data_IF_598831437058
#
_entry.id   IF_598831437058
#
_cell.length_a   1.000
_cell.length_b   1.000
_cell.length_c   1.000
_cell.angle_alpha   90.00
_cell.angle_beta   90.00
_cell.angle_gamma   90.00
#
_symmetry.space_group_name_H-M   'P 1'
#
loop_
_entity.id
_entity.type
_entity.pdbx_description
1 polymer ?
#
# COMPACT_ATOMS: atom_id res chain seq x y z
N UNK A 1 6.05 -19.74 60.10
CA UNK A 1 6.47 -19.10 59.01
C UNK A 1 6.06 -19.54 57.19
N UNK A 2 5.02 -18.96 57.03
CA UNK A 2 4.65 -19.94 55.59
C UNK A 2 5.15 -19.00 54.70
N UNK A 3 6.01 -19.35 54.02
CA UNK A 3 7.00 -18.85 52.59
C UNK A 3 6.08 -18.99 51.38
N UNK A 4 5.26 -17.47 51.20
CA UNK A 4 4.85 -17.67 49.88
C UNK A 4 5.46 -17.28 48.69
N UNK A 5 5.67 -17.76 47.90
CA UNK A 5 6.52 -17.70 46.94
C UNK A 5 5.61 -17.66 45.93
N UNK A 6 5.62 -16.18 45.77
CA UNK A 6 4.48 -15.32 44.38
C UNK A 6 5.42 -15.34 43.21
N UNK A 7 5.61 -16.48 42.16
CA UNK A 7 5.92 -16.67 40.88
C UNK A 7 5.80 -15.80 39.85
N UNK A 8 6.21 -14.48 39.57
CA UNK A 8 5.60 -13.51 38.64
C UNK A 8 5.98 -14.03 37.19
N UNK A 9 4.96 -14.67 36.64
CA UNK A 9 4.87 -14.80 35.06
C UNK A 9 5.11 -14.01 34.36
N UNK A 10 5.42 -13.38 33.89
CA UNK A 10 5.70 -11.99 32.93
C UNK A 10 4.89 -12.62 31.10
N UNK A 11 3.91 -12.65 30.99
CA UNK A 11 3.49 -12.63 30.20
C UNK A 11 3.87 -11.66 29.15
N UNK A 12 5.13 -11.85 28.53
CA UNK A 12 5.86 -11.29 27.18
C UNK A 12 4.96 -11.80 25.93
N UNK A 13 4.13 -10.89 25.62
CA UNK A 13 3.36 -10.89 24.03
C UNK A 13 4.68 -11.50 23.32
N UNK A 14 4.63 -12.73 22.22
CA UNK A 14 5.35 -13.20 21.77
C UNK A 14 5.22 -12.44 20.10
N UNK A 15 5.94 -11.66 19.29
CA UNK A 15 5.92 -10.67 18.36
C UNK A 15 5.07 -12.02 17.44
N UNK A 16 4.01 -11.58 16.51
CA UNK A 16 3.96 -12.72 15.26
C UNK A 16 4.99 -12.66 14.61
N UNK A 17 5.01 -14.11 13.92
CA UNK A 17 5.92 -14.34 13.08
C UNK A 17 5.66 -13.60 11.72
N UNK A 18 7.12 -13.23 10.95
CA UNK A 18 6.99 -12.45 9.78
C UNK A 18 7.28 -14.30 9.26
N UNK A 19 7.49 -14.07 7.44
CA UNK A 19 7.34 -14.81 6.25
C UNK A 19 9.06 -15.17 6.37
N UNK A 20 9.37 -16.00 5.60
CA UNK A 20 11.46 -16.30 5.15
C UNK A 20 11.46 -15.22 3.78
N UNK A 21 10.41 -14.94 3.05
CA UNK A 21 10.67 -14.13 2.54
C UNK A 21 10.92 -12.49 3.05
N UNK A 22 9.89 -11.99 3.90
CA UNK A 22 9.85 -10.53 4.63
C UNK A 22 10.88 -10.61 4.85
N UNK A 23 11.70 -11.59 6.00
CA UNK A 23 12.75 -11.88 7.07
C UNK A 23 14.38 -11.46 5.80
N UNK A 24 13.82 -12.15 4.89
CA UNK A 24 14.93 -11.81 3.60
C UNK A 24 15.08 -10.51 3.14
N UNK A 25 13.79 -9.39 3.18
CA UNK A 25 13.88 -8.51 2.83
C UNK A 25 14.82 -7.27 4.18
N UNK A 26 14.04 -7.92 4.93
CA UNK A 26 14.31 -6.93 6.15
C UNK A 26 15.69 -7.29 6.56
N UNK A 27 16.42 -7.93 6.12
CA UNK A 27 18.03 -8.27 6.23
C UNK A 27 18.83 -7.26 5.50
N UNK A 28 18.07 -6.37 4.41
CA UNK A 28 18.72 -5.30 3.77
C UNK A 28 18.21 -3.89 3.62
N UNK A 29 17.20 -3.86 4.50
CA UNK A 29 16.26 -2.98 3.88
C UNK A 29 16.14 -2.29 5.68
N UNK A 30 16.44 -2.65 6.40
CA UNK A 30 16.53 -2.37 7.93
C UNK A 30 18.19 -1.27 7.66
N UNK A 31 18.96 -1.84 6.98
CA UNK A 31 20.45 -0.81 6.80
C UNK A 31 20.31 0.13 5.94
N UNK A 32 19.45 -0.16 4.74
CA UNK A 32 19.26 0.90 3.59
C UNK A 32 18.06 1.76 3.50
N UNK A 33 17.30 1.34 4.36
CA UNK A 33 15.77 2.07 4.45
C UNK A 33 14.94 1.85 5.52
N UNK A 34 15.76 2.36 6.41
CA UNK A 34 15.44 2.15 7.97
C UNK A 34 13.97 3.04 8.48
N UNK A 35 13.79 4.05 7.97
CA UNK A 35 12.60 4.96 7.84
C UNK A 35 11.05 4.29 7.21
N UNK A 36 11.50 3.03 6.33
CA UNK A 36 10.15 2.47 5.47
C UNK A 36 10.44 1.22 7.14
N UNK A 37 10.94 0.68 7.01
CA UNK A 37 10.73 -0.63 8.18
C UNK A 37 10.21 -0.13 9.72
N UNK A 38 10.83 1.45 10.29
CA UNK A 38 10.34 1.50 10.70
C UNK A 38 8.79 2.35 11.16
N UNK A 39 8.49 2.39 9.71
CA UNK A 39 7.00 2.66 9.40
C UNK A 39 6.29 1.87 9.57
N UNK A 40 6.68 0.54 9.01
CA UNK A 40 5.81 -0.87 9.19
C UNK A 40 5.92 -1.86 10.38
N UNK A 41 6.78 -1.14 11.60
CA UNK A 41 6.75 -1.93 12.87
C UNK A 41 5.85 -1.70 13.51
N UNK A 42 5.71 -0.21 13.17
CA UNK A 42 4.49 0.59 13.92
C UNK A 42 3.11 0.22 13.51
N UNK A 43 2.89 -0.24 12.12
CA UNK A 43 1.45 -0.19 11.58
C UNK A 43 0.72 -1.52 12.11
N UNK A 44 -0.40 -2.07 12.29
CA UNK A 44 -0.71 -3.20 12.56
C UNK A 44 -0.41 -4.45 11.99
N UNK A 45 0.11 -3.96 10.63
CA UNK A 45 0.35 -5.23 9.69
C UNK A 45 1.47 -6.24 10.08
N UNK A 46 2.33 -5.50 10.87
CA UNK A 46 3.41 -5.59 11.18
C UNK A 46 3.30 -6.94 12.86
N UNK A 47 2.40 -6.87 13.11
CA UNK A 47 1.61 -6.76 14.54
C UNK A 47 0.62 -7.78 15.15
N UNK A 48 -0.30 -8.18 14.06
CA UNK A 48 -0.93 -9.22 13.84
C UNK A 48 -1.55 -9.70 12.39
N UNK A 49 -1.27 -10.84 12.57
CA UNK A 49 -1.69 -11.96 11.32
C UNK A 49 -2.96 -11.70 11.35
N UNK A 50 -3.35 -12.38 9.75
CA UNK A 50 -4.51 -12.56 9.56
C UNK A 50 -5.71 -13.17 9.91
N UNK A 51 -5.12 -14.17 10.51
CA UNK A 51 -5.74 -15.69 11.35
C UNK A 51 -5.96 -14.95 12.53
N UNK A 52 -4.90 -14.15 13.14
CA UNK A 52 -5.59 -13.40 14.57
C UNK A 52 -6.66 -12.28 14.68
N UNK A 53 -6.21 -11.33 13.47
CA UNK A 53 -7.59 -11.00 13.02
C UNK A 53 -9.00 -11.34 12.80
N UNK A 54 -8.93 -12.53 12.26
CA UNK A 54 -9.92 -13.21 12.09
C UNK A 54 -10.95 -13.84 13.34
N UNK A 55 -9.86 -13.88 14.35
CA UNK A 55 -10.72 -14.43 15.45
C UNK A 55 -11.31 -13.40 16.30
N UNK A 56 -11.18 -12.07 16.33
CA UNK A 56 -11.67 -11.03 16.58
C UNK A 56 -13.29 -10.89 16.03
N UNK A 57 -14.05 -9.91 16.72
CA UNK A 57 -15.49 -10.26 16.67
C UNK A 57 -15.12 -9.19 15.16
N UNK A 58 -16.57 -8.53 14.37
CA UNK A 58 -16.45 -8.18 13.31
C UNK A 58 -16.17 -6.89 13.09
N UNK A 59 -16.64 -6.45 14.40
CA UNK A 59 -16.17 -4.06 14.15
C UNK A 59 -14.16 -4.41 14.20
N UNK A 60 -13.64 -5.40 15.29
CA UNK A 60 -12.82 -5.76 15.85
C UNK A 60 -11.31 -5.74 14.96
N UNK A 61 -12.30 -6.93 14.13
CA UNK A 61 -10.91 -7.64 13.02
C UNK A 61 -10.51 -7.05 11.77
N UNK A 62 -11.04 -6.02 11.44
CA UNK A 62 -10.38 -4.94 10.20
C UNK A 62 -10.01 -6.12 8.84
N UNK A 63 -10.75 -6.72 8.88
CA UNK A 63 -10.00 -7.63 7.34
C UNK A 63 -11.76 -7.95 7.28
N UNK A 64 -11.87 -7.86 6.29
CA UNK A 64 -13.28 -8.08 5.51
C UNK A 64 -13.19 -9.20 4.36
N UNK A 65 -11.83 -9.53 4.50
CA UNK A 65 -12.12 -11.12 3.81
C UNK A 65 -13.22 -12.35 4.72
N UNK A 66 -13.74 -13.07 3.87
CA UNK A 66 -14.40 -14.48 4.26
C UNK A 66 -13.31 -15.36 4.55
N UNK A 67 -12.62 -15.27 3.22
CA UNK A 67 -11.18 -16.42 3.02
C UNK A 67 -10.31 -16.39 2.88
N UNK A 68 -8.90 -16.33 3.40
CA UNK A 68 -7.41 -15.33 2.88
C UNK A 68 -6.62 -16.78 2.59
N UNK A 69 -5.71 -16.63 1.29
CA UNK A 69 -4.92 -17.28 0.96
C UNK A 69 -4.41 -18.08 2.17
N UNK A 70 -3.62 -19.19 2.18
CA UNK A 70 -3.07 -19.88 3.48
C UNK A 70 -1.49 -19.46 3.67
N UNK A 71 -1.05 -19.20 2.68
CA UNK A 71 0.55 -18.66 2.70
C UNK A 71 0.54 -17.25 3.70
N UNK A 72 -0.51 -16.71 3.71
CA UNK A 72 -0.98 -14.96 3.96
C UNK A 72 -1.44 -15.19 5.79
N UNK A 73 -1.80 -16.44 6.30
CA UNK A 73 -2.46 -16.34 7.23
C UNK A 73 -1.97 -16.48 8.28
N UNK A 74 -1.26 -17.08 8.44
CA UNK A 74 -0.46 -17.23 10.03
C UNK A 74 1.46 -16.55 10.16
N UNK A 75 1.69 -15.49 9.23
CA UNK A 75 2.43 -14.69 9.37
C UNK A 75 1.93 -12.99 8.87
N UNK A 76 2.69 -11.93 10.08
CA UNK A 76 2.47 -10.99 9.85
C UNK A 76 2.26 -10.14 8.31
N UNK A 77 1.64 -9.32 8.12
CA UNK A 77 1.72 -8.31 6.43
C UNK A 77 2.90 -7.49 6.71
N UNK A 78 3.83 -8.65 6.01
CA UNK A 78 5.24 -7.68 5.72
C UNK A 78 5.47 -7.19 4.43
N UNK A 79 6.66 -7.32 4.18
CA UNK A 79 7.31 -6.65 2.92
C UNK A 79 6.74 -7.16 1.60
N UNK A 80 7.01 -8.47 1.72
CA UNK A 80 6.86 -9.67 0.73
C UNK A 80 4.99 -9.94 0.65
N UNK A 81 4.50 -10.08 1.66
CA UNK A 81 2.83 -10.19 1.37
C UNK A 81 2.28 -9.06 0.68
N UNK A 82 2.74 -8.11 0.73
CA UNK A 82 2.18 -7.04 -0.27
C UNK A 82 2.92 -7.11 -1.82
N UNK A 83 4.65 -6.86 -1.74
CA UNK A 83 5.13 -6.41 -3.14
C UNK A 83 5.25 -8.00 -4.33
N UNK A 84 5.28 -9.02 -3.30
CA UNK A 84 5.12 -10.27 -3.88
C UNK A 84 3.93 -10.82 -4.56
N UNK A 85 2.98 -9.90 -4.27
CA UNK A 85 1.63 -10.43 -4.84
C UNK A 85 1.29 -10.43 -6.39
N UNK A 86 0.66 -11.48 -6.91
CA UNK A 86 0.01 -11.52 -8.28
C UNK A 86 0.96 -10.71 -9.00
N UNK A 87 1.99 -11.27 -8.97
CA UNK A 87 3.88 -10.61 -10.45
C UNK A 87 2.81 -10.66 -11.70
N UNK A 88 2.49 -11.22 -12.18
CA UNK A 88 1.64 -11.46 -13.79
C UNK A 88 0.87 -10.39 -13.59
N UNK A 89 0.32 -9.55 -12.82
CA UNK A 89 -0.67 -8.29 -13.45
C UNK A 89 -0.09 -7.37 -12.84
N UNK A 90 0.90 -6.96 -12.27
CA UNK A 90 2.24 -5.65 -12.01
C UNK A 90 2.91 -5.61 -13.59
N UNK A 91 2.36 -5.07 -13.68
CA UNK A 91 3.71 -4.43 -15.25
C UNK A 91 5.24 -3.99 -14.51
N UNK A 92 5.24 -3.28 -13.70
CA UNK A 92 6.13 -3.03 -12.74
C UNK A 92 6.86 -4.09 -11.47
N UNK A 93 6.91 -5.42 -12.51
CA UNK A 93 6.92 -6.09 -11.35
C UNK A 93 8.66 -6.32 -11.92
N UNK A 94 9.61 -6.78 -11.13
CA UNK A 94 10.74 -7.10 -11.45
C UNK A 94 11.57 -8.47 -10.56
N UNK A 95 12.74 -8.31 -11.02
CA UNK A 95 13.40 -9.63 -10.35
C UNK A 95 14.48 -9.13 -9.15
N UNK A 96 14.41 -9.01 -7.41
CA UNK A 96 14.85 -8.39 -6.55
C UNK A 96 15.29 -9.17 -5.67
N UNK A 97 16.45 -9.73 -5.51
CA UNK A 97 17.22 -10.74 -4.41
C UNK A 97 15.88 -12.23 -4.44
N UNK A 98 16.24 -12.84 -5.37
CA UNK A 98 15.18 -14.84 -5.79
C UNK A 98 13.62 -14.03 -5.66
N UNK A 99 13.09 -12.99 -5.29
CA UNK A 99 11.82 -12.45 -5.53
C UNK A 99 11.20 -11.40 -6.78
N UNK A 100 9.97 -12.31 -7.22
CA UNK A 100 9.39 -11.27 -8.01
C UNK A 100 8.70 -10.23 -7.40
N UNK A 101 9.17 -9.10 -7.31
CA UNK A 101 8.80 -7.76 -6.80
C UNK A 101 7.96 -6.87 -7.29
N UNK A 102 7.44 -6.14 -7.02
CA UNK A 102 6.83 -4.62 -8.05
C UNK A 102 6.48 -3.75 -6.86
N UNK A 103 6.78 -2.35 -7.21
CA UNK A 103 7.08 -1.22 -6.09
C UNK A 103 6.19 -0.84 -5.68
N UNK A 104 4.69 -0.74 -6.87
CA UNK A 104 3.17 0.17 -6.64
C UNK A 104 2.18 -1.14 -6.06
N UNK A 105 2.28 -1.26 -5.17
CA UNK A 105 0.94 -1.60 -4.46
C UNK A 105 -0.44 -1.38 -4.81
N UNK A 106 -1.24 -2.22 -5.39
CA UNK A 106 -2.23 -1.67 -5.99
C UNK A 106 -3.69 -2.16 -5.21
N UNK A 107 -4.74 -1.31 -5.33
CA UNK A 107 -5.96 -1.44 -4.57
C UNK A 107 -6.48 -3.13 -5.22
N UNK A 108 -5.47 -3.57 -5.45
CA UNK A 108 -6.45 -5.37 -6.11
C UNK A 108 -5.74 -5.91 -5.51
N UNK A 109 -4.15 -5.83 -4.57
CA UNK A 109 -3.38 -6.41 -4.30
C UNK A 109 -4.08 -6.32 -2.62
N UNK A 110 -4.06 -5.31 -2.17
CA UNK A 110 -5.10 -5.28 -0.47
C UNK A 110 -6.71 -5.85 -0.69
N UNK A 111 -7.33 -6.37 -1.87
CA UNK A 111 -8.28 -6.87 -1.91
C UNK A 111 -8.32 -8.45 -1.37
N UNK A 112 -6.81 -8.79 -1.11
CA UNK A 112 -6.81 -10.12 -0.78
C UNK A 112 -7.24 -10.41 0.44
N UNK A 113 -7.35 -9.12 1.47
CA UNK A 113 -7.94 -8.85 2.90
C UNK A 113 -9.15 -8.22 3.23
N UNK A 114 -8.82 -7.13 2.29
CA UNK A 114 -10.09 -5.99 2.12
C UNK A 114 -10.68 -5.88 1.18
N UNK A 115 -11.52 -6.88 0.78
CA UNK A 115 -12.38 -7.22 -0.84
C UNK A 115 -13.53 -5.81 -0.65
N UNK A 116 -13.81 -5.35 0.68
CA UNK A 116 -15.15 -4.86 1.02
C UNK A 116 -14.98 -3.33 0.96
N UNK A 117 -13.71 -3.38 0.96
CA UNK A 117 -12.98 -1.71 1.69
C UNK A 117 -12.90 -1.63 -0.02
N UNK A 118 -11.47 -2.35 -0.81
CA UNK A 118 -11.48 -2.47 -2.19
C UNK A 118 -13.10 -1.77 -3.21
N UNK A 119 -14.24 -2.61 -2.50
CA UNK A 119 -15.46 -2.41 -3.53
C UNK A 119 -16.04 -1.16 -3.05
N UNK A 120 -16.18 -0.46 -2.10
CA UNK A 120 -16.26 0.78 -1.77
C UNK A 120 -15.74 1.63 -2.45
N UNK A 121 -14.14 1.59 -2.68
CA UNK A 121 -13.80 2.50 -2.47
C UNK A 121 -13.46 2.75 -4.74
N UNK A 122 -14.04 1.75 -5.09
CA UNK A 122 -13.70 1.80 -6.41
C UNK A 122 -15.03 2.86 -6.92
N UNK A 123 -16.22 2.73 -5.96
CA UNK A 123 -17.24 3.49 -6.06
C UNK A 123 -16.94 5.14 -5.90
N UNK A 124 -16.01 5.57 -4.99
CA UNK A 124 -15.71 6.40 -4.67
C UNK A 124 -14.77 8.05 -5.54
N UNK A 125 -15.77 9.21 -5.68
CA UNK A 125 -14.83 10.13 -6.51
C UNK A 125 -13.68 9.75 -6.41
N UNK A 126 -12.49 9.97 -5.69
CA UNK A 126 -11.42 9.81 -5.42
C UNK A 126 -10.63 8.74 -6.06
N UNK A 127 -11.36 7.84 -6.30
CA UNK A 127 -11.01 6.56 -7.55
C UNK A 127 -10.64 6.95 -8.96
N UNK A 128 -11.90 7.65 -8.98
CA UNK A 128 -11.63 8.50 -10.54
C UNK A 128 -11.11 9.94 -10.49
N UNK A 129 -10.63 10.02 -9.57
CA UNK A 129 -10.14 11.96 -9.67
C UNK A 129 -9.23 12.09 -10.82
N UNK A 130 -8.10 10.99 -11.45
CA UNK A 130 -7.69 11.44 -12.71
C UNK A 130 -8.33 11.67 -13.86
N UNK A 131 -9.14 10.57 -13.95
CA UNK A 131 -10.38 11.11 -15.30
C UNK A 131 -11.14 11.89 -15.02
N UNK A 132 -11.79 12.42 -13.59
CA UNK A 132 -12.47 13.47 -13.66
C UNK A 132 -12.20 14.68 -13.17
N UNK A 133 -10.85 15.10 -13.82
CA UNK A 133 -9.91 15.98 -14.11
C UNK A 133 -9.61 15.92 -15.14
N UNK A 134 -8.77 15.40 -16.06
CA UNK A 134 -8.55 14.96 -17.12
C UNK A 134 -9.51 14.80 -18.61
N UNK A 135 -10.08 13.90 -18.24
CA UNK A 135 -11.67 13.90 -19.20
C UNK A 135 -12.33 14.78 -19.02
N UNK A 136 -12.62 15.79 -18.20
CA UNK A 136 -13.71 16.74 -17.96
C UNK A 136 -13.42 18.24 -18.88
N UNK A 137 -13.95 17.89 -20.17
CA UNK A 137 -13.66 19.09 -21.24
C UNK A 137 -13.54 20.96 -20.50
N UNK A 138 -14.37 21.12 -19.02
CA UNK A 138 -14.09 22.05 -18.72
C UNK A 138 -12.78 22.60 -17.93
N UNK A 139 -12.60 21.49 -16.95
CA UNK A 139 -11.63 21.53 -16.25
C UNK A 139 -10.36 20.61 -17.07
N UNK A 140 -9.87 20.90 -17.97
CA UNK A 140 -9.11 20.37 -18.95
C UNK A 140 -8.93 21.74 -19.62
N UNK A 141 -9.63 22.44 -19.76
CA UNK A 141 -9.98 23.73 -20.18
C UNK A 141 -9.01 24.76 -18.64
N UNK A 142 -9.65 24.55 -17.87
CA UNK A 142 -8.96 25.47 -16.56
C UNK A 142 -7.42 24.71 -16.44
N UNK A 143 -7.02 23.70 -16.30
CA UNK A 143 -5.58 22.70 -16.71
C UNK A 143 -4.88 23.88 -17.47
N UNK A 144 -5.45 23.54 -18.49
CA UNK A 144 -4.81 24.14 -20.05
C UNK A 144 -4.48 26.15 -19.30
N UNK A 145 -5.64 26.43 -19.02
CA UNK A 145 -5.25 27.54 -18.64
C UNK A 145 -4.64 28.44 -17.80
N UNK A 146 -4.14 27.15 -16.92
CA UNK A 146 -3.33 27.69 -15.71
C UNK A 146 -1.60 26.83 -16.49
N UNK A 147 -1.69 25.83 -17.20
CA UNK A 147 -0.64 25.01 -16.88
C UNK A 147 0.04 25.29 -18.31
N UNK A 148 -0.61 25.63 -19.47
CA UNK A 148 -0.34 25.86 -20.47
C UNK A 148 0.68 27.07 -21.15
N UNK A 149 1.29 26.81 -22.37
CA UNK A 149 2.45 27.58 -22.62
C UNK A 149 1.66 28.71 -23.82
N UNK A 150 1.55 29.78 -23.46
CA UNK A 150 1.46 31.52 -23.78
C UNK A 150 2.43 31.23 -24.99
N UNK A 151 1.97 31.63 -26.69
CA UNK A 151 3.01 32.25 -27.51
C UNK A 151 2.02 33.01 -27.92
N UNK A 152 3.06 34.03 -28.53
CA UNK A 152 2.70 35.10 -29.03
C UNK A 152 3.50 35.04 -30.60
N UNK A 153 2.52 35.33 -31.41
CA UNK A 153 2.65 34.99 -33.02
C UNK A 153 1.97 36.37 -34.28
N UNK A 154 2.49 37.09 -35.02
CA UNK A 154 1.58 37.55 -35.34
C UNK A 154 0.59 38.77 -35.03
N UNK A 155 0.65 39.34 -33.86
CA UNK A 155 -0.48 39.93 -32.99
C UNK A 155 -1.60 39.02 -32.48
N UNK A 156 -1.41 38.03 -32.51
CA UNK A 156 -2.30 36.52 -31.99
C UNK A 156 -1.34 36.28 -30.87
N UNK A 157 -1.74 36.09 -29.63
CA UNK A 157 -1.63 35.18 -28.69
C UNK A 157 -2.69 33.51 -28.57
N UNK A 158 -1.98 32.85 -28.51
CA UNK A 158 -2.56 31.26 -28.65
C UNK A 158 -2.15 30.94 -26.91
N UNK A 159 -2.73 29.77 -26.64
CA UNK A 159 -2.49 28.88 -25.86
C UNK A 159 -2.47 27.80 -26.30
N UNK A 160 -0.99 27.04 -25.77
CA UNK A 160 -0.76 25.28 -25.95
C UNK A 160 -1.28 24.49 -24.83
N UNK A 161 -0.71 23.10 -25.29
CA UNK A 161 -1.15 22.46 -24.00
C UNK A 161 0.11 22.39 -23.26
N UNK A 162 0.24 22.42 -22.26
CA UNK A 162 1.43 22.29 -20.98
C UNK A 162 2.81 21.34 -21.77
N UNK A 163 4.15 22.10 -21.77
CA UNK A 163 5.20 20.45 -22.25
C UNK A 163 5.30 19.51 -20.79
N UNK A 164 5.95 18.69 -20.87
CA UNK A 164 5.93 18.03 -20.35
C UNK A 164 6.66 18.22 -19.05
N UNK A 165 7.39 18.91 -18.42
CA UNK A 165 8.32 19.40 -17.41
C UNK A 165 7.38 19.89 -16.97
N UNK A 166 6.37 21.03 -17.49
CA UNK A 166 5.25 21.27 -16.76
C UNK A 166 4.35 21.08 -16.42
N UNK A 167 3.81 20.00 -16.38
CA UNK A 167 2.95 18.87 -16.31
C UNK A 167 3.46 17.56 -15.67
N UNK A 168 4.79 17.11 -15.23
CA UNK A 168 5.28 16.30 -14.38
C UNK A 168 5.21 17.22 -13.03
N UNK A 169 5.33 18.67 -12.97
CA UNK A 169 5.32 19.36 -11.46
C UNK A 169 4.52 19.71 -10.84
N UNK A 170 3.21 19.25 -12.02
CA UNK A 170 1.49 19.98 -11.79
C UNK A 170 0.55 18.79 -10.42
#
# INVERSE_FOLDING_TARGET
MLLVVSVWFSIGLAQEPNSDATEGCLGCHMSIHPGIVADWQNSRHARVTPARALEKEELARRVSADSIPEHLMTTTVGCAECHTMNPEKHLDTFEHADCQVHAVVTPEDCAACHPVERGQYEKNIMSYAHINLTNNPVYHSLITSINGIQSFDGAKISLKDPDELTNFES
#
